data_IF_471047160742
#
_entry.id   IF_471047160742
#
_cell.length_a   1.000
_cell.length_b   1.000
_cell.length_c   1.000
_cell.angle_alpha   90.00
_cell.angle_beta   90.00
_cell.angle_gamma   90.00
#
_symmetry.space_group_name_H-M   'P 1'
#
loop_
_entity.id
_entity.type
_entity.pdbx_description
1 polymer ?
#
# COMPACT_ATOMS: atom_id res chain seq x y z
N UNK A 1 4.34 -21.65 11.37
CA UNK A 1 2.74 -21.39 12.09
C UNK A 1 2.26 -19.62 11.57
N UNK A 2 1.33 -19.43 11.44
CA UNK A 2 0.35 -18.34 11.02
C UNK A 2 0.31 -17.80 12.36
N UNK A 3 0.67 -16.19 12.72
CA UNK A 3 0.24 -15.49 13.85
C UNK A 3 -0.88 -14.87 13.87
N UNK A 4 -1.72 -15.24 14.02
CA UNK A 4 -3.31 -14.79 14.33
C UNK A 4 -3.25 -13.32 14.89
N UNK A 5 -2.79 -12.95 15.45
CA UNK A 5 -2.18 -11.77 16.57
C UNK A 5 -2.08 -10.53 15.41
N UNK A 6 -0.82 -11.00 14.27
CA UNK A 6 -0.15 -9.93 13.67
C UNK A 6 -1.51 -9.82 12.01
N UNK A 7 -2.12 -10.86 12.04
CA UNK A 7 -3.12 -10.95 11.31
C UNK A 7 -4.41 -10.22 11.48
N UNK A 8 -5.13 -10.26 12.70
CA UNK A 8 -5.72 -9.57 13.11
C UNK A 8 -5.22 -8.00 13.26
N UNK A 9 -4.19 -7.62 14.27
CA UNK A 9 -3.58 -6.20 14.08
C UNK A 9 -3.53 -5.54 12.42
N UNK A 10 -3.17 -6.23 11.47
CA UNK A 10 -3.29 -5.90 10.15
C UNK A 10 -4.18 -5.67 9.62
N UNK A 11 -5.29 -6.62 10.02
CA UNK A 11 -6.78 -5.85 9.82
C UNK A 11 -7.63 -4.54 10.49
N UNK A 12 -7.29 -4.47 11.53
CA UNK A 12 -7.27 -3.18 12.43
C UNK A 12 -6.62 -1.93 11.70
N UNK A 13 -5.10 -2.27 11.27
CA UNK A 13 -4.57 -0.98 10.36
C UNK A 13 -5.71 -0.54 9.09
N UNK A 14 -5.62 -1.78 8.47
CA UNK A 14 -6.68 -1.72 7.32
C UNK A 14 -7.86 -1.24 7.59
N UNK A 15 -8.63 -1.18 8.60
CA UNK A 15 -9.98 -0.22 8.99
C UNK A 15 -9.34 1.28 9.06
N UNK A 16 -8.53 1.37 9.79
CA UNK A 16 -8.13 2.38 10.04
C UNK A 16 -7.76 3.18 8.74
N UNK A 17 -7.09 2.67 7.66
CA UNK A 17 -6.51 3.44 5.98
C UNK A 17 -7.98 3.84 5.46
N UNK A 18 -9.11 2.76 5.55
CA UNK A 18 -10.16 2.93 4.96
C UNK A 18 -11.16 3.94 5.46
N UNK A 19 -10.84 4.09 7.01
CA UNK A 19 -11.41 5.13 7.90
C UNK A 19 -10.83 6.33 7.48
N UNK A 20 -10.18 6.52 7.31
CA UNK A 20 -8.89 7.71 6.61
C UNK A 20 -9.77 8.66 4.94
N UNK A 21 -9.61 7.21 4.50
CA UNK A 21 -10.11 7.41 3.16
C UNK A 21 -11.83 8.09 2.73
N UNK A 22 -12.25 6.96 3.49
CA UNK A 22 -14.08 7.46 3.72
C UNK A 22 -14.37 8.62 4.36
N UNK A 23 -13.80 9.12 5.57
CA UNK A 23 -13.60 10.19 6.13
C UNK A 23 -13.20 11.90 5.40
N UNK A 24 -12.60 11.44 4.57
CA UNK A 24 -11.54 12.78 3.82
C UNK A 24 -12.95 12.64 2.31
N UNK A 25 -13.70 11.78 1.90
CA UNK A 25 -14.83 11.64 0.89
C UNK A 25 -16.07 12.14 1.19
N UNK A 26 -16.29 11.41 2.56
CA UNK A 26 -17.55 11.70 2.78
C UNK A 26 -18.10 12.75 3.98
N UNK A 27 -17.27 12.70 4.84
CA UNK A 27 -17.57 13.75 6.22
C UNK A 27 -16.83 14.92 5.87
N UNK A 28 -15.38 15.39 5.00
CA UNK A 28 -15.01 16.45 4.97
C UNK A 28 -15.56 17.61 4.60
N UNK A 29 -16.67 17.51 3.64
CA UNK A 29 -17.72 18.62 2.97
C UNK A 29 -18.70 19.02 3.56
N UNK A 30 -19.42 17.49 4.95
CA UNK A 30 -20.25 17.89 5.26
C UNK A 30 -20.24 17.79 7.04
N UNK A 31 -19.43 17.50 8.03
CA UNK A 31 -19.00 17.73 9.15
C UNK A 31 -17.61 17.51 9.34
N UNK A 32 -16.84 18.78 9.21
CA UNK A 32 -15.18 19.15 9.71
C UNK A 32 -15.40 18.18 11.09
N UNK A 33 -15.86 18.52 11.91
CA UNK A 33 -15.16 18.10 13.01
C UNK A 33 -15.34 16.51 13.45
N UNK A 34 -15.94 15.90 12.84
CA UNK A 34 -16.18 14.16 12.70
C UNK A 34 -14.80 13.99 11.57
N UNK A 35 -15.00 14.87 10.71
CA UNK A 35 -13.81 14.06 10.00
C UNK A 35 -12.39 14.14 10.67
N UNK A 36 -12.28 15.22 11.37
CA UNK A 36 -10.77 15.44 12.56
C UNK A 36 -10.47 14.38 12.92
N UNK A 37 -11.65 14.28 13.80
CA UNK A 37 -11.83 13.26 14.98
C UNK A 37 -10.97 11.79 14.18
N UNK A 38 -11.97 11.22 13.35
CA UNK A 38 -11.39 10.29 12.34
C UNK A 38 -10.14 10.03 11.94
N UNK A 39 -9.63 10.87 11.37
CA UNK A 39 -8.51 11.17 10.75
C UNK A 39 -7.71 10.84 12.05
N UNK A 40 -7.36 12.07 12.96
CA UNK A 40 -6.55 11.65 14.07
C UNK A 40 -6.67 10.22 14.37
N UNK A 41 -7.84 9.97 15.25
CA UNK A 41 -8.11 8.65 15.70
C UNK A 41 -7.39 7.51 14.21
N UNK A 42 -7.35 7.72 12.96
CA UNK A 42 -6.46 6.24 12.28
C UNK A 42 -5.46 6.85 11.85
N UNK A 43 -4.60 8.05 11.58
CA UNK A 43 -3.19 7.92 11.70
C UNK A 43 -2.30 7.11 11.97
N UNK A 44 -2.10 6.84 13.27
CA UNK A 44 -1.59 5.35 13.50
C UNK A 44 -1.74 4.36 12.69
N UNK A 45 -2.53 3.91 11.80
CA UNK A 45 -2.92 3.18 11.23
C UNK A 45 -2.08 2.15 10.16
N UNK A 46 -1.22 3.98 9.43
CA UNK A 46 0.29 3.75 8.29
C UNK A 46 1.02 3.43 8.77
N UNK A 47 2.02 4.00 9.54
CA UNK A 47 3.07 3.66 10.77
C UNK A 47 2.76 1.79 11.06
N UNK A 48 1.54 1.87 11.98
CA UNK A 48 1.34 0.68 12.59
C UNK A 48 1.43 -0.72 11.24
N UNK A 49 1.13 -0.33 10.39
CA UNK A 49 0.87 -1.68 9.02
C UNK A 49 2.60 -1.63 8.90
N UNK A 50 3.53 -0.48 8.76
CA UNK A 50 4.50 -0.72 8.36
C UNK A 50 5.40 -1.72 9.61
N UNK A 51 5.06 -1.39 10.74
CA UNK A 51 5.44 -1.60 11.40
C UNK A 51 5.51 -3.23 11.40
N UNK A 52 4.07 -3.64 11.65
CA UNK A 52 3.36 -4.81 11.98
C UNK A 52 3.96 -5.42 10.70
N UNK A 53 4.63 -5.47 9.61
CA UNK A 53 4.59 -5.66 8.09
C UNK A 53 6.00 -5.85 8.17
N UNK A 54 6.91 -5.27 8.74
CA UNK A 54 8.57 -5.43 8.83
C UNK A 54 8.64 -6.70 10.25
N UNK A 55 7.74 -6.28 11.10
CA UNK A 55 7.88 -7.12 12.48
C UNK A 55 7.45 -8.75 11.81
N UNK A 56 6.82 -9.11 10.96
CA UNK A 56 6.01 -10.38 10.97
C UNK A 56 7.31 -11.04 9.66
N UNK A 57 8.15 -10.13 8.78
CA UNK A 57 9.14 -10.30 7.87
C UNK A 57 10.16 -10.84 8.92
N UNK A 58 10.70 -10.56 9.73
CA UNK A 58 11.24 -10.91 10.87
C UNK A 58 11.18 -12.36 11.41
N UNK A 59 9.70 -11.85 11.75
CA UNK A 59 9.37 -13.35 12.28
C UNK A 59 9.53 -14.38 11.60
N UNK A 60 9.13 -14.80 10.01
CA UNK A 60 8.96 -15.09 8.95
C UNK A 60 10.11 -15.45 8.47
N UNK A 61 11.50 -14.83 8.98
CA UNK A 61 12.80 -15.30 8.28
C UNK A 61 13.69 -15.63 9.37
N UNK A 62 13.25 -17.05 9.79
CA UNK A 62 13.97 -17.72 10.68
C UNK A 62 15.75 -17.78 10.65
N UNK A 63 16.09 -17.82 9.38
CA UNK A 63 17.37 -17.68 8.19
C UNK A 63 18.28 -16.53 9.11
N UNK A 64 17.57 -15.32 9.19
CA UNK A 64 18.19 -14.18 9.84
C UNK A 64 18.98 -14.52 11.36
N UNK A 65 17.87 -15.33 12.27
CA UNK A 65 18.22 -15.61 13.71
C UNK A 65 18.91 -16.67 13.59
N UNK A 66 19.49 -17.52 12.89
CA UNK A 66 20.07 -18.68 12.49
C UNK A 66 21.44 -18.77 11.76
N UNK A 67 21.57 -17.60 11.12
CA UNK A 67 23.12 -17.28 10.65
C UNK A 67 23.31 -17.79 9.16
N UNK A 68 21.64 -18.32 8.48
CA UNK A 68 22.04 -18.92 7.24
C UNK A 68 22.10 -18.10 6.33
N UNK A 69 22.83 -17.65 5.27
CA UNK A 69 22.89 -16.64 4.05
C UNK A 69 21.31 -16.66 3.24
N UNK A 70 20.53 -15.70 3.33
CA UNK A 70 19.51 -15.58 2.83
C UNK A 70 19.55 -15.45 1.71
N UNK A 71 18.66 -16.18 0.75
CA UNK A 71 18.89 -16.57 -0.75
C UNK A 71 17.61 -14.69 -1.09
N UNK A 72 18.76 -13.73 -0.83
CA UNK A 72 18.49 -12.66 -1.07
C UNK A 72 16.99 -12.54 -2.79
N UNK A 73 17.18 -13.72 -3.57
CA UNK A 73 16.92 -13.58 -4.73
C UNK A 73 15.39 -13.99 -4.25
N UNK A 74 15.10 -15.30 -3.46
CA UNK A 74 13.77 -16.06 -3.53
C UNK A 74 13.39 -15.35 -2.50
N UNK A 75 13.79 -14.32 -1.17
CA UNK A 75 13.40 -13.33 -0.50
C UNK A 75 12.26 -12.11 -1.33
N UNK A 76 12.88 -11.32 -2.54
CA UNK A 76 12.74 -10.83 -3.16
C UNK A 76 11.69 -11.07 -4.61
N UNK A 77 11.74 -12.38 -4.45
CA UNK A 77 10.55 -13.22 -5.60
C UNK A 77 9.69 -12.96 -4.73
N UNK A 78 9.19 -13.60 -3.68
CA UNK A 78 8.38 -13.48 -2.91
C UNK A 78 7.50 -12.31 -2.76
N UNK A 79 7.79 -11.37 -2.08
CA UNK A 79 7.88 -10.05 -1.71
C UNK A 79 7.24 -9.75 -2.95
N UNK A 80 8.15 -9.30 -4.71
CA UNK A 80 7.58 -8.82 -5.75
C UNK A 80 6.00 -9.22 -5.88
N UNK A 81 6.10 -11.13 -5.75
CA UNK A 81 4.89 -11.88 -6.20
C UNK A 81 3.78 -11.40 -5.31
N UNK A 82 4.06 -11.29 -4.07
CA UNK A 82 2.81 -11.51 -2.84
C UNK A 82 2.22 -9.60 -2.71
N UNK A 83 2.79 -8.78 -3.21
CA UNK A 83 3.00 -7.19 -3.30
C UNK A 83 3.14 -6.39 -4.87
N UNK A 84 3.58 -7.23 -5.40
CA UNK A 84 4.42 -6.23 -6.21
C UNK A 84 3.09 -6.43 -8.02
N UNK A 85 2.53 -7.89 -7.91
CA UNK A 85 1.26 -7.89 -8.95
C UNK A 85 0.22 -7.10 -8.49
N UNK A 86 -0.37 -7.34 -7.78
CA UNK A 86 -1.19 -6.20 -6.76
C UNK A 86 -1.19 -4.99 -7.45
N UNK A 87 0.35 -4.92 -7.18
CA UNK A 87 0.35 -3.23 -7.15
C UNK A 87 0.57 -2.78 -8.84
N UNK A 88 0.96 -3.69 -9.18
CA UNK A 88 0.58 -3.47 -11.01
C UNK A 88 -0.44 -3.60 -11.38
N UNK A 89 -1.18 -4.22 -11.34
CA UNK A 89 -2.60 -4.39 -11.52
C UNK A 89 -3.86 -3.50 -11.19
N UNK A 90 -3.66 -2.86 -10.21
CA UNK A 90 -4.54 -1.94 -9.84
C UNK A 90 -3.65 -0.53 -10.12
N UNK A 91 -2.37 -0.29 -10.59
CA UNK A 91 -1.84 0.79 -11.02
C UNK A 91 -2.45 0.82 -12.52
N UNK A 92 -2.05 -0.09 -13.13
CA UNK A 92 -2.79 -0.30 -14.62
C UNK A 92 -4.68 0.03 -14.70
N UNK A 93 -5.11 -0.73 -13.52
CA UNK A 93 -6.44 -1.04 -13.62
C UNK A 93 -6.80 0.83 -13.32
N UNK A 94 -6.15 1.81 -12.32
CA UNK A 94 -6.22 2.65 -12.11
C UNK A 94 -5.85 3.93 -13.74
N UNK A 95 -4.63 4.01 -13.98
CA UNK A 95 -4.23 4.05 -15.42
C UNK A 95 -5.51 4.32 -16.24
N UNK A 96 -5.93 2.91 -16.33
CA UNK A 96 -6.85 2.83 -17.60
C UNK A 96 -8.30 3.42 -17.22
N UNK A 97 -8.67 3.64 -15.83
CA UNK A 97 -9.76 4.14 -15.43
C UNK A 97 -9.66 6.05 -15.75
N UNK A 98 -8.79 6.26 -15.29
CA UNK A 98 -8.10 7.88 -15.46
C UNK A 98 -8.41 7.83 -17.17
N UNK A 99 -7.70 7.58 -17.73
CA UNK A 99 -7.57 7.69 -19.52
C UNK A 99 -9.11 7.37 -19.96
N UNK A 100 -9.80 6.74 -19.72
CA UNK A 100 -11.56 6.68 -20.15
C UNK A 100 -12.12 7.77 -19.61
N UNK A 101 -11.79 8.57 -17.91
CA UNK A 101 -13.28 9.06 -17.31
C UNK A 101 -12.35 10.61 -17.95
N UNK A 102 -10.97 10.72 -17.80
CA UNK A 102 -10.24 12.02 -17.77
C UNK A 102 -10.34 12.51 -19.54
N UNK A 103 -10.04 14.36 -19.72
CA UNK A 103 -9.68 14.81 -20.83
C UNK A 103 -8.41 14.10 -21.51
N UNK A 104 -9.12 13.95 -23.06
CA UNK A 104 -7.83 13.40 -23.85
C UNK A 104 -6.84 14.37 -23.22
N UNK A 105 -5.63 13.51 -23.11
CA UNK A 105 -4.25 13.88 -22.89
C UNK A 105 -3.68 13.82 -21.18
N UNK A 106 -4.55 13.51 -20.78
CA UNK A 106 -4.62 13.76 -18.98
C UNK A 106 -3.03 12.47 -18.70
N UNK A 107 -4.13 11.43 -19.04
CA UNK A 107 -3.18 10.00 -19.20
C UNK A 107 -2.29 9.55 -20.25
N UNK A 108 -0.88 9.65 -20.20
CA UNK A 108 0.16 9.67 -21.32
C UNK A 108 0.97 8.14 -21.55
N UNK A 109 0.07 7.14 -22.40
CA UNK A 109 0.89 6.25 -22.32
C UNK A 109 2.41 5.70 -23.42
N UNK A 110 2.79 7.24 -23.29
CA UNK A 110 4.50 7.00 -23.23
C UNK A 110 5.20 6.09 -22.60
N UNK A 111 5.88 4.95 -22.93
CA UNK A 111 6.89 4.10 -22.17
C UNK A 111 7.62 4.79 -21.18
N UNK A 112 8.14 5.91 -20.89
CA UNK A 112 8.99 6.54 -20.01
C UNK A 112 7.84 7.22 -19.08
N UNK A 113 6.80 7.62 -19.48
CA UNK A 113 6.07 8.33 -18.26
C UNK A 113 5.31 7.12 -17.44
N UNK A 114 4.59 6.18 -18.02
CA UNK A 114 4.16 4.54 -17.63
C UNK A 114 5.21 4.28 -16.44
N UNK A 115 6.26 3.82 -17.15
CA UNK A 115 7.36 3.65 -15.70
C UNK A 115 7.72 4.46 -14.76
N UNK A 116 7.57 6.03 -15.06
CA UNK A 116 7.84 6.89 -14.01
C UNK A 116 6.22 6.72 -13.12
N UNK A 117 5.17 6.38 -13.55
CA UNK A 117 4.46 6.33 -13.19
C UNK A 117 4.33 5.34 -12.01
N UNK A 118 4.68 4.10 -12.29
CA UNK A 118 4.71 2.78 -11.61
C UNK A 118 5.86 2.93 -10.72
N UNK A 119 7.01 3.84 -11.18
CA UNK A 119 8.22 3.53 -10.02
C UNK A 119 7.73 4.20 -9.08
N UNK A 120 7.04 6.02 -9.25
CA UNK A 120 6.76 6.53 -7.95
C UNK A 120 5.33 5.97 -7.04
N UNK A 121 4.64 5.47 -8.13
CA UNK A 121 3.05 5.13 -7.41
C UNK A 121 2.45 6.31 -7.83
N UNK A 122 2.26 6.60 -8.32
CA UNK A 122 1.73 7.92 -9.23
C UNK A 122 0.16 7.40 -9.59
N UNK A 123 0.14 6.43 -10.21
CA UNK A 123 -1.38 5.76 -11.17
C UNK A 123 -2.51 6.13 -10.17
N UNK A 124 -2.19 5.95 -8.50
CA UNK A 124 -3.49 6.76 -7.73
C UNK A 124 -2.88 7.11 -6.50
N UNK A 125 -3.18 8.15 -5.62
CA UNK A 125 -2.82 8.53 -4.40
C UNK A 125 -2.65 7.62 -3.06
N UNK A 126 -3.08 6.55 -3.01
CA UNK A 126 -3.00 5.83 -2.48
C UNK A 126 -1.74 4.40 -2.29
N UNK A 127 -1.20 4.16 -3.78
CA UNK A 127 -0.50 3.11 -4.62
C UNK A 127 0.87 3.80 -3.99
N UNK A 128 1.56 5.36 -3.74
CA UNK A 128 2.63 5.36 -3.18
C UNK A 128 3.16 4.33 -1.97
N UNK A 129 2.08 3.77 -1.56
CA UNK A 129 2.00 2.92 -0.25
C UNK A 129 2.53 2.01 -0.43
N UNK A 130 2.34 1.58 -1.36
CA UNK A 130 2.77 -0.05 -2.01
C UNK A 130 4.02 -0.20 -2.54
N UNK A 131 4.79 1.23 -3.00
CA UNK A 131 5.84 1.27 -3.59
C UNK A 131 7.41 1.47 -2.00
N UNK A 132 6.82 2.29 -1.48
CA UNK A 132 7.34 2.45 -0.26
C UNK A 132 7.41 0.99 0.51
N UNK A 133 6.31 0.01 0.57
CA UNK A 133 6.52 -1.26 0.73
C UNK A 133 7.51 -2.80 -0.11
N UNK A 134 7.68 -2.32 -1.07
CA UNK A 134 8.10 -2.65 -2.00
C UNK A 134 9.82 -2.44 -2.09
N UNK A 135 10.05 -1.31 -1.35
CA UNK A 135 11.55 -0.88 -1.04
C UNK A 135 12.06 -1.00 0.28
#
# INVERSE_FOLDING_TARGET
>A
MRNTIIDNLRGICMLGVIGIHIGSLALAPNNFTLYLLLEILSRYSVPSFFFISGYGLACTDKGLLSGSRLNYIDFMKKRLRGAGLPYLSWSFFYMLYFWLILPPGFVSWNPLHVAYVLFFGLGCYHLYFMVILLW
#
